data_IF_271560666737
#
_entry.id   IF_271560666737
#
_cell.length_a   1.000
_cell.length_b   1.000
_cell.length_c   1.000
_cell.angle_alpha   90.00
_cell.angle_beta   90.00
_cell.angle_gamma   90.00
#
_symmetry.space_group_name_H-M   'P 1'
#
loop_
_entity.id
_entity.type
_entity.pdbx_description
1 polymer ?
#
# COMPACT_ATOMS: atom_id res chain seq x y z
N UNK A 1 9.84 7.34 4.30
CA UNK A 1 8.47 6.32 5.37
C UNK A 1 7.31 6.42 4.09
N UNK A 2 6.63 5.59 4.19
CA UNK A 2 5.51 4.94 3.18
C UNK A 2 4.42 5.80 4.14
N UNK A 3 3.43 6.46 3.16
CA UNK A 3 2.22 7.28 2.84
C UNK A 3 1.64 6.09 3.38
N UNK A 4 1.07 5.53 4.27
CA UNK A 4 -0.48 4.95 4.51
C UNK A 4 -1.87 5.18 4.05
N UNK A 5 -2.06 6.91 4.04
CA UNK A 5 -3.45 7.04 3.42
C UNK A 5 -3.22 7.14 2.34
N UNK A 6 -2.23 7.78 2.15
CA UNK A 6 -2.54 7.92 0.26
C UNK A 6 -2.23 6.67 -0.77
N UNK A 7 -1.76 5.00 0.25
CA UNK A 7 -1.97 3.75 0.22
C UNK A 7 -3.89 3.70 0.04
N UNK A 8 -4.55 4.15 1.03
CA UNK A 8 -5.73 3.71 1.13
C UNK A 8 -6.75 4.35 0.61
N UNK A 9 -5.88 5.81 0.22
CA UNK A 9 -7.06 6.39 -1.02
C UNK A 9 -6.56 5.73 -2.46
N UNK A 10 -6.05 5.66 -2.50
CA UNK A 10 -5.73 4.70 -4.29
C UNK A 10 -6.36 3.36 -4.30
N UNK A 11 -6.29 2.98 -3.21
CA UNK A 11 -6.88 1.14 -2.90
C UNK A 11 -8.59 1.81 -3.15
N UNK A 12 -8.91 2.67 -2.41
CA UNK A 12 -10.36 2.54 -2.27
C UNK A 12 -10.89 3.79 -4.14
N UNK A 13 -10.09 4.28 -4.62
CA UNK A 13 -10.57 4.79 -5.94
C UNK A 13 -10.42 3.67 -7.07
N UNK A 14 -9.47 2.94 -6.83
CA UNK A 14 -9.13 1.96 -7.53
C UNK A 14 -10.67 1.10 -7.51
N UNK A 15 -11.75 0.74 -6.22
CA UNK A 15 -12.80 -0.28 -5.41
C UNK A 15 -11.86 -1.52 -5.16
N UNK A 16 -10.63 -1.20 -4.46
CA UNK A 16 -9.89 -2.67 -4.50
C UNK A 16 -10.16 -2.42 -2.91
N UNK A 17 -10.43 -3.41 -1.76
CA UNK A 17 -10.86 -4.14 -0.21
C UNK A 17 -9.20 -4.55 0.36
N UNK A 18 -9.00 -4.37 1.06
CA UNK A 18 -7.60 -5.05 1.93
C UNK A 18 -7.11 -6.36 1.15
N UNK A 19 -8.17 -7.22 1.29
CA UNK A 19 -8.35 -8.10 0.86
C UNK A 19 -7.94 -8.42 -0.54
N UNK A 20 -8.17 -7.47 -1.65
CA UNK A 20 -7.90 -7.69 -2.95
C UNK A 20 -6.41 -7.52 -2.93
N UNK A 21 -5.64 -6.15 -2.36
CA UNK A 21 -4.45 -6.19 -2.45
C UNK A 21 -3.80 -7.23 -1.76
N UNK A 22 -3.84 -7.47 -0.67
CA UNK A 22 -3.37 -8.82 -0.21
C UNK A 22 -3.27 -9.82 -1.37
N UNK A 23 -3.96 -10.30 -1.93
CA UNK A 23 -4.27 -11.44 -3.16
C UNK A 23 -3.28 -10.69 -4.25
N UNK A 24 -3.20 -10.01 -4.38
CA UNK A 24 -2.79 -9.13 -5.52
C UNK A 24 -1.15 -8.65 -5.10
N UNK A 25 -0.78 -8.60 -4.00
CA UNK A 25 0.24 -8.44 -3.60
C UNK A 25 1.33 -9.53 -2.85
N UNK A 26 0.45 -10.32 -2.25
CA UNK A 26 1.08 -11.74 -1.09
C UNK A 26 0.98 -11.28 -0.41
N UNK A 27 0.68 -9.54 0.31
CA UNK A 27 1.46 -9.31 1.61
C UNK A 27 0.18 -9.28 2.43
N UNK A 28 0.04 -9.68 3.30
CA UNK A 28 -0.77 -9.89 4.51
C UNK A 28 -2.05 -8.89 4.52
N UNK A 29 -3.28 -9.21 4.96
CA UNK A 29 -4.24 -8.21 4.49
C UNK A 29 -3.90 -7.07 5.92
N UNK A 30 -3.75 -8.01 7.13
CA UNK A 30 -3.49 -7.26 8.10
C UNK A 30 -2.14 -6.30 8.25
N UNK A 31 -0.85 -6.57 7.48
CA UNK A 31 0.03 -5.52 7.45
C UNK A 31 -0.42 -4.28 6.59
N UNK A 32 -1.33 -4.58 4.89
CA UNK A 32 -1.82 -3.68 4.51
C UNK A 32 -3.15 -2.67 5.44
N UNK A 33 -3.36 -3.21 6.25
CA UNK A 33 -4.45 -2.20 7.11
C UNK A 33 -3.48 -1.34 8.04
N UNK A 34 -2.46 -2.16 9.03
CA UNK A 34 -1.44 -1.50 9.52
C UNK A 34 -0.87 -0.20 8.77
N UNK A 35 -0.34 -0.72 7.59
CA UNK A 35 0.23 0.76 6.49
C UNK A 35 -0.83 1.37 6.66
N UNK A 36 -1.74 1.46 6.60
CA UNK A 36 -2.85 2.30 5.97
C UNK A 36 -3.32 3.27 7.38
N UNK A 37 -3.57 2.50 8.62
CA UNK A 37 -3.66 3.55 9.94
C UNK A 37 -2.23 4.20 10.08
N UNK A 38 -1.37 3.73 9.41
CA UNK A 38 0.46 3.71 10.28
C UNK A 38 1.04 3.44 11.38
N UNK A 39 0.21 2.33 11.53
CA UNK A 39 1.20 1.32 12.83
C UNK A 39 2.12 0.80 12.13
N UNK A 40 2.39 0.80 10.72
CA UNK A 40 3.45 0.57 10.10
C UNK A 40 3.68 1.18 9.16
N UNK A 41 4.63 1.78 8.95
CA UNK A 41 5.62 2.89 8.40
C UNK A 41 7.00 2.72 7.08
N UNK A 42 7.37 2.02 7.87
CA UNK A 42 8.85 1.03 7.24
C UNK A 42 8.27 -0.37 6.40
N UNK A 43 8.16 -0.37 5.41
CA UNK A 43 7.91 -1.57 4.59
C UNK A 43 9.57 -1.82 3.71
N UNK A 44 9.65 -3.10 3.86
CA UNK A 44 10.90 -3.30 2.56
C UNK A 44 10.55 -2.29 1.37
N UNK A 45 11.55 -2.15 0.39
CA UNK A 45 11.15 -1.47 -0.99
C UNK A 45 10.52 -2.52 -1.82
N UNK A 46 10.75 -3.76 -1.88
CA UNK A 46 10.01 -4.53 -2.95
C UNK A 46 8.51 -4.88 -2.05
N UNK A 47 8.13 -4.21 -1.41
CA UNK A 47 6.49 -4.49 -0.66
C UNK A 47 6.48 -3.10 -1.71
N UNK A 48 6.68 -1.90 -1.15
CA UNK A 48 6.63 -0.60 -1.61
C UNK A 48 6.12 -0.74 -3.37
N UNK A 49 7.27 -1.65 -3.52
CA UNK A 49 7.25 -1.46 -5.41
C UNK A 49 6.00 -1.86 -5.89
N UNK A 50 5.95 -3.52 -5.25
CA UNK A 50 4.59 -4.71 -5.79
C UNK A 50 3.48 -3.76 -5.49
N UNK A 51 3.02 -2.95 -4.25
CA UNK A 51 2.07 -2.16 -3.99
C UNK A 51 1.79 -0.85 -5.27
N UNK A 52 2.70 -0.25 -5.12
CA UNK A 52 2.55 0.85 -6.72
C UNK A 52 2.57 0.17 -8.09
N UNK A 53 2.80 -1.11 -7.79
CA UNK A 53 2.54 -1.30 -9.34
C UNK A 53 1.08 -1.80 -9.06
N UNK A 54 0.72 -2.56 -8.55
CA UNK A 54 -1.08 -2.70 -8.61
C UNK A 54 -1.61 -1.80 -7.67
N UNK A 55 -1.22 -0.50 -7.60
CA UNK A 55 -2.21 0.58 -7.19
C UNK A 55 -1.82 1.47 -8.37
N UNK A 56 -1.05 0.94 -9.52
CA UNK A 56 -1.02 1.92 -10.63
C UNK A 56 -0.30 3.03 -10.89
N UNK A 57 0.55 3.65 -9.57
CA UNK A 57 1.29 4.78 -9.46
C UNK A 57 2.86 4.47 -9.94
N UNK A 58 3.58 5.59 -9.19
CA UNK A 58 5.17 5.50 -9.18
C UNK A 58 5.53 5.38 -7.75
N UNK A 59 6.83 4.85 -7.73
CA UNK A 59 7.09 4.36 -5.94
C UNK A 59 6.83 5.96 -5.17
N UNK A 60 7.68 6.76 -5.62
CA UNK A 60 7.80 8.39 -5.29
C UNK A 60 6.71 8.62 -4.93
N UNK A 61 5.10 8.20 -5.79
CA UNK A 61 3.94 8.59 -4.63
C UNK A 61 2.88 8.20 -3.85
N UNK A 62 4.09 7.20 -3.39
CA UNK A 62 3.42 6.32 -2.14
C UNK A 62 4.61 6.45 -0.90
N UNK A 63 5.88 7.46 -1.31
CA UNK A 63 6.40 7.73 0.22
C UNK A 63 6.21 9.53 0.36
N UNK A 64 6.49 9.47 1.35
CA UNK A 64 6.51 10.85 2.10
C UNK A 64 7.89 11.62 2.14
N UNK A 65 7.28 12.98 1.45
CA UNK A 65 8.76 13.84 1.31
C UNK A 65 9.28 14.14 3.01
#
# INVERSE_FOLDING_TARGET
>A
MLNGLKVRELRNIKGYTTLDISNLTHISKSYIEELERGAKKNPSLNKVVVLAKVLGVKVDELILN
#
